data_IF_762763115093
#
_entry.id   IF_762763115093
#
_cell.length_a   1.000
_cell.length_b   1.000
_cell.length_c   1.000
_cell.angle_alpha   90.00
_cell.angle_beta   90.00
_cell.angle_gamma   90.00
#
_symmetry.space_group_name_H-M   'P 1'
#
loop_
_entity.id
_entity.type
_entity.pdbx_description
1 polymer ?
#
# COMPACT_ATOMS: atom_id res chain seq x y z
N UNK A 1 -3.83 -7.04 -23.11
CA UNK A 1 -2.22 -7.69 -22.00
C UNK A 1 -2.96 -7.87 -20.51
N UNK A 2 -2.61 -9.01 -20.08
CA UNK A 2 -3.00 -8.73 -18.58
C UNK A 2 -1.90 -8.97 -17.84
N UNK A 3 -1.37 -8.03 -16.59
CA UNK A 3 -0.41 -7.81 -15.69
C UNK A 3 -1.12 -8.60 -14.58
N UNK A 4 -0.29 -9.40 -13.74
CA UNK A 4 -0.25 -10.05 -12.59
C UNK A 4 0.88 -9.91 -11.89
N UNK A 5 1.20 -9.71 -10.34
CA UNK A 5 2.00 -9.53 -9.80
C UNK A 5 2.62 -11.08 -9.15
N UNK A 6 3.99 -11.48 -8.80
CA UNK A 6 4.20 -12.63 -8.42
C UNK A 6 4.01 -13.15 -7.09
N UNK A 7 3.30 -11.86 -6.35
CA UNK A 7 2.48 -12.21 -4.82
C UNK A 7 1.36 -11.99 -5.15
N UNK A 8 0.46 -12.55 -4.05
CA UNK A 8 -0.84 -12.13 -3.41
C UNK A 8 -1.49 -11.88 -2.03
N UNK A 9 -2.49 -10.97 -1.82
CA UNK A 9 -2.74 -10.57 -0.74
C UNK A 9 -2.69 -11.86 0.60
N UNK A 10 -2.45 -12.66 0.16
CA UNK A 10 -2.15 -14.04 1.27
C UNK A 10 -0.66 -14.40 1.22
N UNK A 11 -0.21 -13.71 0.66
CA UNK A 11 1.26 -14.55 0.38
C UNK A 11 2.30 -14.31 2.25
N UNK A 12 2.80 -15.65 2.08
CA UNK A 12 3.47 -15.38 3.50
C UNK A 12 4.35 -14.62 3.86
N UNK A 13 5.16 -13.91 3.04
CA UNK A 13 5.73 -12.69 3.40
C UNK A 13 5.17 -11.71 3.41
N UNK A 14 4.00 -11.17 3.84
CA UNK A 14 3.10 -9.95 4.08
C UNK A 14 2.28 -10.61 5.40
N UNK A 15 2.78 -9.38 6.28
CA UNK A 15 2.13 -9.41 7.82
C UNK A 15 0.96 -9.70 8.09
N UNK A 16 0.09 -9.16 7.19
CA UNK A 16 -1.79 -8.47 7.74
C UNK A 16 -2.34 -9.69 6.75
N UNK A 17 -1.76 -11.09 6.52
CA UNK A 17 -2.55 -11.36 5.12
C UNK A 17 -3.92 -11.60 5.36
N UNK A 18 -4.58 -11.23 3.84
CA UNK A 18 -5.99 -11.12 3.87
C UNK A 18 -6.60 -10.48 4.17
N UNK A 19 -6.24 -9.47 4.87
CA UNK A 19 -6.91 -8.58 5.82
C UNK A 19 -6.39 -7.18 5.21
N UNK A 20 -5.18 -6.97 4.09
CA UNK A 20 -5.13 -5.84 3.74
C UNK A 20 -6.00 -4.97 2.75
N UNK A 21 -6.77 -5.71 1.87
CA UNK A 21 -7.04 -5.39 0.48
C UNK A 21 -7.67 -4.00 0.53
N UNK A 22 -8.19 -2.78 1.08
CA UNK A 22 -8.50 -1.63 1.19
C UNK A 22 -7.27 -0.80 1.51
N UNK A 23 -5.63 -1.05 2.22
CA UNK A 23 -4.89 -0.84 2.30
C UNK A 23 -4.10 -0.69 0.60
N UNK A 24 -3.85 -1.75 -0.04
CA UNK A 24 -3.49 -2.50 -1.32
C UNK A 24 -4.28 -1.51 -2.28
N UNK A 25 -5.71 -1.33 -2.20
CA UNK A 25 -6.21 -0.28 -3.17
C UNK A 25 -5.91 0.97 -2.78
N UNK A 26 -5.65 1.49 -1.67
CA UNK A 26 -5.15 3.06 -1.45
C UNK A 26 -3.56 3.23 -1.80
N UNK A 27 -2.71 1.83 -1.99
CA UNK A 27 -1.46 2.07 -2.09
C UNK A 27 -1.96 2.73 -3.75
N UNK A 28 -2.32 1.19 -4.81
CA UNK A 28 -2.45 1.18 -6.10
C UNK A 28 -2.78 3.08 -6.51
N UNK A 29 -3.86 3.41 -5.97
CA UNK A 29 -4.20 4.74 -6.22
C UNK A 29 -3.00 6.15 -6.12
N UNK A 30 -2.31 5.63 -4.60
CA UNK A 30 -1.10 6.71 -4.93
C UNK A 30 -0.35 6.23 -5.95
N UNK A 31 0.56 5.50 -6.04
CA UNK A 31 1.22 4.64 -6.69
C UNK A 31 1.05 5.55 -8.26
N UNK A 32 0.06 5.36 -8.71
CA UNK A 32 -0.85 5.66 -10.19
C UNK A 32 -0.63 7.25 -10.50
N UNK A 33 -0.53 8.27 -9.00
CA UNK A 33 0.20 9.21 -9.39
C UNK A 33 1.24 9.61 -9.87
N UNK A 34 2.47 8.70 -9.42
CA UNK A 34 3.73 8.84 -10.16
C UNK A 34 4.09 8.03 -10.97
N UNK A 35 3.19 7.39 -11.43
CA UNK A 35 3.73 6.20 -13.04
C UNK A 35 2.16 5.81 -13.17
N UNK A 36 2.29 6.00 -14.95
CA UNK A 36 0.44 5.30 -15.33
C UNK A 36 0.57 4.02 -15.27
N UNK A 37 -0.65 3.35 -15.13
CA UNK A 37 -1.26 2.38 -15.01
C UNK A 37 -0.91 1.52 -16.47
N UNK A 38 -1.04 2.16 -17.63
CA UNK A 38 -0.33 1.45 -18.56
C UNK A 38 1.23 1.03 -19.13
N UNK A 39 2.11 1.32 -17.76
CA UNK A 39 3.67 1.40 -17.98
C UNK A 39 3.53 0.19 -16.71
N UNK A 40 2.68 0.01 -16.14
CA UNK A 40 2.85 -1.11 -15.11
C UNK A 40 3.51 -2.54 -15.31
N UNK A 41 4.51 -3.03 -14.71
CA UNK A 41 4.74 -4.59 -14.97
C UNK A 41 4.88 -5.27 -13.47
N UNK A 42 5.34 -6.45 -13.62
CA UNK A 42 4.85 -7.05 -12.36
C UNK A 42 5.34 -6.81 -11.01
N UNK A 43 7.23 -6.13 -11.38
CA UNK A 43 7.31 -5.83 -10.15
C UNK A 43 6.65 -4.67 -9.44
N UNK A 44 5.81 -3.74 -10.03
CA UNK A 44 5.31 -2.32 -9.50
C UNK A 44 4.30 -3.26 -8.71
N UNK A 45 3.44 -4.55 -9.24
CA UNK A 45 2.39 -4.76 -8.58
C UNK A 45 2.77 -5.45 -7.24
N UNK A 46 3.88 -5.99 -7.00
CA UNK A 46 4.67 -6.80 -5.73
C UNK A 46 5.01 -5.59 -5.07
N UNK A 47 5.28 -4.57 -5.76
CA UNK A 47 6.02 -3.16 -4.91
C UNK A 47 4.38 -2.55 -4.04
N UNK A 48 3.46 -2.27 -5.29
CA UNK A 48 2.16 -2.38 -3.97
C UNK A 48 1.38 -2.69 -3.29
N UNK A 49 1.61 -4.28 -3.70
CA UNK A 49 1.22 -5.03 -2.41
C UNK A 49 1.95 -5.02 -1.34
N UNK A 50 3.58 -4.88 -1.16
CA UNK A 50 4.00 -4.47 -0.01
C UNK A 50 3.79 -3.18 0.33
N UNK A 51 3.81 -2.25 -0.15
CA UNK A 51 3.28 -0.92 0.50
C UNK A 51 2.40 -0.87 1.09
N UNK A 52 0.92 -1.41 0.56
CA UNK A 52 0.07 -1.70 0.89
C UNK A 52 -0.40 -2.55 2.34
N UNK A 53 0.61 -3.86 2.59
CA UNK A 53 0.58 -4.63 3.44
C UNK A 53 1.35 -3.18 4.88
N UNK A 54 2.15 -2.88 4.63
CA UNK A 54 2.55 -1.91 5.46
C UNK A 54 1.78 -0.60 5.65
N UNK A 55 1.55 -0.10 5.06
CA UNK A 55 0.39 0.85 5.42
C UNK A 55 -0.99 0.31 6.14
N UNK A 56 -1.08 -0.88 5.63
CA UNK A 56 -2.49 -1.41 6.54
C UNK A 56 -1.66 -1.56 8.31
N UNK A 57 -0.75 -2.13 8.29
CA UNK A 57 0.12 -2.05 9.79
C UNK A 57 -0.37 -1.01 10.59
N UNK A 58 0.34 0.40 9.91
CA UNK A 58 -0.11 1.38 10.44
C UNK A 58 -1.41 1.76 10.89
N UNK A 59 -2.45 1.76 9.60
CA UNK A 59 -4.00 2.20 9.92
C UNK A 59 -4.59 1.18 11.12
N UNK A 60 -4.42 -0.15 11.03
CA UNK A 60 -4.81 -1.29 12.03
C UNK A 60 -4.01 -0.95 13.08
N UNK A 61 -2.51 -0.12 13.64
CA UNK A 61 -1.69 -0.10 14.71
C UNK A 61 -2.94 0.66 15.52
N UNK A 62 -3.74 1.39 14.89
CA UNK A 62 -4.66 2.42 15.72
C UNK A 62 -6.46 1.88 15.89
N UNK A 63 -6.12 0.44 15.23
CA UNK A 63 -8.44 0.17 15.52
C UNK A 63 -8.18 -1.12 15.91
N UNK A 64 -8.62 -1.70 16.97
CA UNK A 64 -9.00 -2.69 18.02
C UNK A 64 -10.06 -4.15 16.94
N UNK A 65 -10.22 -3.31 15.77
CA UNK A 65 -11.38 -4.12 14.43
C UNK A 65 -10.40 -5.31 13.98
N UNK A 66 -11.08 -6.62 13.45
CA UNK A 66 -10.17 -7.25 12.59
C UNK A 66 -10.43 -6.75 11.09
N UNK A 67 -11.26 -6.13 10.76
CA UNK A 67 -10.73 -5.48 9.51
C UNK A 67 -10.56 -4.19 9.05
N UNK A 68 -10.37 -3.38 8.24
CA UNK A 68 -10.00 -1.86 7.57
C UNK A 68 -11.71 -1.46 7.40
N UNK A 69 -12.17 -0.87 7.93
CA UNK A 69 -13.43 -0.32 7.08
C UNK A 69 -12.76 0.78 6.15
N UNK A 70 -13.73 1.22 5.31
CA UNK A 70 -13.46 2.35 4.04
C UNK A 70 -13.71 3.27 5.02
N UNK A 71 -15.10 3.43 5.49
CA UNK A 71 -14.86 4.66 6.94
C UNK A 71 -13.94 4.89 7.95
N UNK A 72 -13.02 3.91 8.16
CA UNK A 72 -12.00 3.96 9.45
C UNK A 72 -10.66 4.24 8.42
N UNK A 73 -11.17 4.73 7.24
CA UNK A 73 -9.80 5.06 6.59
C UNK A 73 -9.68 6.74 6.96
N UNK A 74 -8.31 7.34 7.25
CA UNK A 74 -8.00 8.61 7.85
C UNK A 74 -8.44 9.60 6.12
N UNK A 75 -9.13 10.46 6.74
CA UNK A 75 -9.81 11.77 5.80
C UNK A 75 -8.52 12.43 5.31
N UNK A 76 -7.17 12.21 5.56
CA UNK A 76 -5.90 12.68 4.57
C UNK A 76 -4.26 11.60 4.72
N UNK A 77 -4.32 10.99 4.31
CA UNK A 77 -3.10 10.31 3.94
C UNK A 77 -2.14 10.93 3.36
N UNK A 78 -0.71 11.46 3.71
CA UNK A 78 0.32 12.40 3.16
C UNK A 78 1.42 11.12 2.58
N UNK A 79 2.11 11.41 1.81
CA UNK A 79 2.80 10.29 0.82
C UNK A 79 3.99 11.24 0.90
N UNK A 80 5.06 10.94 1.53
CA UNK A 80 6.54 11.65 0.91
C UNK A 80 7.49 10.41 -0.08
N UNK A 81 7.65 10.75 -1.23
CA UNK A 81 8.79 10.18 -2.25
C UNK A 81 9.98 10.55 -1.18
N UNK A 82 10.54 9.32 -0.25
CA UNK A 82 12.18 8.94 -0.24
C UNK A 82 12.61 8.83 -1.68
N UNK A 83 13.43 9.89 -2.03
CA UNK A 83 14.35 9.79 -3.38
C UNK A 83 15.45 9.85 -2.52
N UNK A 84 15.81 8.57 -1.88
CA UNK A 84 17.01 8.33 -1.26
C UNK A 84 18.07 6.91 -1.66
N UNK A 85 18.65 7.24 -3.03
CA UNK A 85 19.74 6.84 -3.75
C UNK A 85 19.89 5.05 -3.72
N UNK A 86 18.96 4.49 -4.75
CA UNK A 86 19.22 3.20 -5.50
C UNK A 86 17.39 3.12 -6.28
N UNK A 87 17.84 3.32 -7.39
CA UNK A 87 16.17 2.48 -8.15
C UNK A 87 15.43 1.67 -8.00
N UNK A 88 16.05 0.92 -6.94
CA UNK A 88 15.26 -0.54 -6.66
C UNK A 88 14.48 -0.12 -5.04
N UNK A 89 14.59 1.23 -3.83
CA UNK A 89 14.38 1.33 -2.89
C UNK A 89 13.21 2.43 -2.82
N UNK A 90 12.43 2.42 -3.80
CA UNK A 90 11.42 3.84 -3.58
C UNK A 90 10.67 3.27 -2.44
N UNK A 91 10.48 3.37 -1.21
CA UNK A 91 9.25 3.18 -0.07
C UNK A 91 8.67 4.35 0.12
N UNK A 92 7.64 4.01 -0.19
CA UNK A 92 6.55 5.38 0.16
C UNK A 92 7.05 5.35 1.64
N UNK A 93 7.34 6.48 2.70
CA UNK A 93 6.64 6.86 3.90
C UNK A 93 5.28 7.06 3.87
N UNK A 94 4.18 6.60 4.78
CA UNK A 94 3.18 6.87 5.01
C UNK A 94 2.88 7.74 6.19
N UNK A 95 2.55 8.79 6.10
CA UNK A 95 1.62 9.90 7.00
C UNK A 95 0.46 10.19 7.38
N UNK A 96 -0.28 9.43 8.19
CA UNK A 96 -1.55 9.34 9.00
C UNK A 96 -2.18 10.06 9.83
N UNK A 97 -2.81 11.42 8.75
CA UNK A 97 -3.38 12.43 9.70
C UNK A 97 -4.19 11.81 11.40
N UNK A 98 -4.02 12.55 12.00
CA UNK A 98 -4.88 12.16 13.37
C UNK A 98 -6.37 12.44 13.02
N UNK A 99 -7.24 11.03 13.24
CA UNK A 99 -8.55 11.54 13.55
C UNK A 99 -9.05 12.47 14.54
N UNK A 100 -9.26 13.39 14.05
CA UNK A 100 -10.47 14.50 15.05
C UNK A 100 -11.89 14.14 15.62
#
# INVERSE_FOLDING_TARGET
MSIHGTLHQGALVFTNRGRQCISHSVAALVYHLNKSISTWETHDLDHILDQGDNLHSILFGHLNEDYLLVNSLPQQLTVCDYQGGSSDDEFFHWFVGSYE
#
